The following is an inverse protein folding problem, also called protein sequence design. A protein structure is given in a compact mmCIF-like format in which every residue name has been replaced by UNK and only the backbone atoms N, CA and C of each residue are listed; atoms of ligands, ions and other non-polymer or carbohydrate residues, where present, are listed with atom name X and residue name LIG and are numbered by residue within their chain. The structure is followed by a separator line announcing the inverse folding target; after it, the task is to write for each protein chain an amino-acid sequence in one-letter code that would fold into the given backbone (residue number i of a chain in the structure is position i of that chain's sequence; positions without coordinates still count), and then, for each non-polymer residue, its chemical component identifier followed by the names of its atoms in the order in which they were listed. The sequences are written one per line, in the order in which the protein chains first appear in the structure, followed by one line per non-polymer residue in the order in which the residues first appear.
data_IF_245009525509
#
_entry.id   IF_245009525509
#
_cell.length_a   1.000
_cell.length_b   1.000
_cell.length_c   1.000
_cell.angle_alpha   90.00
_cell.angle_beta   90.00
_cell.angle_gamma   90.00
#
_symmetry.space_group_name_H-M   'P 1'
#
loop_
_entity.id
_entity.type
_entity.pdbx_description
1 polymer ?
#
# COMPACT_ATOMS: atom_id res chain seq x y z
N UNK A 1 17.50 -15.54 0.23
CA UNK A 1 16.55 -14.54 0.73
C UNK A 1 15.61 -14.26 -0.29
N UNK A 2 13.99 -14.46 0.26
CA UNK A 2 13.04 -14.30 -1.03
C UNK A 2 13.16 -12.73 -0.84
N UNK A 3 13.13 -12.18 -1.71
CA UNK A 3 12.60 -11.23 -2.56
C UNK A 3 11.12 -10.84 -2.70
N UNK A 4 10.37 -10.08 -2.27
CA UNK A 4 8.98 -9.88 -2.82
C UNK A 4 8.46 -8.33 -3.62
N UNK A 5 8.41 -8.96 -4.97
CA UNK A 5 8.55 -7.88 -5.93
C UNK A 5 7.14 -7.24 -6.48
N UNK A 6 6.98 -6.01 -6.35
CA UNK A 6 5.02 -5.43 -7.25
C UNK A 6 5.63 -5.47 -8.91
N UNK A 7 4.42 -5.15 -9.52
CA UNK A 7 4.51 -4.69 -10.81
C UNK A 7 3.62 -4.50 -11.58
N UNK A 8 3.24 -4.26 -12.80
CA UNK A 8 2.34 -3.41 -13.42
C UNK A 8 1.34 -5.02 -13.53
N UNK A 9 1.63 -6.55 -13.70
CA UNK A 9 1.22 -7.75 -13.71
C UNK A 9 0.35 -7.68 -12.42
N UNK A 10 0.86 -7.39 -11.17
CA UNK A 10 0.56 -7.80 -9.37
C UNK A 10 0.13 -6.38 -9.01
N UNK A 11 -1.18 -6.01 -9.45
CA UNK A 11 -1.51 -5.06 -9.48
C UNK A 11 -2.37 -4.68 -7.62
N UNK A 12 -2.80 -3.55 -7.00
CA UNK A 12 -3.20 -3.60 -5.98
C UNK A 12 -4.25 -1.99 -5.95
N UNK A 13 -4.85 -1.81 -4.87
CA UNK A 13 -5.59 -0.40 -4.58
C UNK A 13 -5.03 0.25 -3.09
N UNK A 14 -5.45 1.72 -3.42
CA UNK A 14 -5.11 2.19 -2.35
C UNK A 14 -6.77 3.38 -1.81
N UNK A 15 -7.02 2.92 -0.90
CA UNK A 15 -8.93 3.68 -0.73
C UNK A 15 -8.17 5.09 0.69
N UNK A 16 -8.17 6.34 0.19
CA UNK A 16 -8.25 7.12 0.96
C UNK A 16 -9.66 7.78 2.25
N UNK A 17 -9.03 6.92 2.96
CA UNK A 17 -10.67 7.48 4.04
C UNK A 17 -10.50 8.80 4.54
N UNK A 18 -9.40 9.40 5.32
CA UNK A 18 -9.54 11.06 5.10
C UNK A 18 -8.11 11.10 4.51
N UNK A 19 -8.35 13.09 4.21
CA UNK A 19 -7.68 13.80 3.61
C UNK A 19 -8.17 14.84 4.58
N UNK A 20 -7.66 15.68 5.58
CA UNK A 20 -7.56 16.29 5.98
C UNK A 20 -6.39 17.78 5.58
N UNK A 21 -6.74 18.20 4.57
CA UNK A 21 -5.52 19.57 3.72
C UNK A 21 -5.66 20.83 5.10
N UNK A 22 -6.14 21.05 5.67
CA UNK A 22 -6.08 21.68 6.89
C UNK A 22 -4.93 21.40 7.51
N UNK A 23 -4.58 20.34 8.49
CA UNK A 23 -4.00 20.06 9.16
C UNK A 23 -2.46 19.13 8.61
N UNK A 24 -2.84 18.43 7.19
CA UNK A 24 -2.00 17.27 6.71
C UNK A 24 -2.34 15.81 6.83
N UNK A 25 -3.14 15.61 7.36
CA UNK A 25 -3.34 14.55 7.79
C UNK A 25 -4.17 13.76 6.56
N UNK A 26 -3.34 12.32 6.35
CA UNK A 26 -4.10 11.28 5.39
C UNK A 26 -3.90 10.07 5.54
N UNK A 27 -5.16 9.83 5.43
CA UNK A 27 -5.14 7.96 6.44
C UNK A 27 -5.91 7.10 5.55
N UNK A 28 -5.65 5.93 5.40
CA UNK A 28 -6.35 5.15 4.30
C UNK A 28 -5.74 3.51 4.32
N UNK A 29 -6.56 3.29 3.53
CA UNK A 29 -6.21 1.16 3.72
C UNK A 29 -6.01 1.32 2.60
N UNK A 30 -5.23 -0.07 2.15
CA UNK A 30 -4.12 -0.58 0.82
C UNK A 30 -4.47 -2.11 1.27
N UNK A 31 -5.01 -2.66 -0.65
CA UNK A 31 -3.98 -4.02 -0.52
C UNK A 31 -3.45 -4.18 -1.84
N UNK A 32 -2.31 -4.73 -2.37
CA UNK A 32 -1.46 -5.32 -3.13
C UNK A 32 -1.48 -6.68 -3.38
N UNK A 33 -1.01 -7.64 -4.17
CA UNK A 33 -0.56 -8.56 -4.55
C UNK A 33 0.98 -8.53 -5.18
N UNK A 34 1.67 -9.45 -4.41
CA UNK A 34 3.51 -8.93 -4.34
C UNK A 34 3.29 -10.65 -4.89
N UNK A 35 4.76 -10.91 -5.89
CA UNK A 35 5.26 -12.57 -6.36
C UNK A 35 6.55 -12.26 -5.86
N UNK A 36 6.64 -13.71 -5.46
CA UNK A 36 8.17 -14.41 -5.18
C UNK A 36 9.07 -14.31 -6.89
N UNK A 37 9.91 -14.78 -6.25
CA UNK A 37 11.09 -15.07 -7.74
C UNK A 37 10.70 -16.08 -8.42
N UNK A 38 9.80 -17.34 -7.40
CA UNK A 38 9.43 -18.19 -8.31
C UNK A 38 7.94 -18.34 -8.66
N UNK A 39 7.46 -17.27 -8.73
CA UNK A 39 5.63 -17.03 -9.22
C UNK A 39 5.36 -17.40 -8.49
N UNK A 40 5.87 -17.26 -7.31
CA UNK A 40 4.32 -17.81 -6.13
C UNK A 40 3.82 -16.42 -5.67
N UNK A 41 2.56 -16.01 -5.69
CA UNK A 41 1.95 -14.96 -5.28
C UNK A 41 1.17 -14.94 -3.95
N UNK A 42 1.38 -13.40 -3.03
CA UNK A 42 1.04 -13.17 -2.16
C UNK A 42 0.10 -11.70 -2.22
N UNK A 43 -1.03 -11.83 -1.20
CA UNK A 43 -1.77 -11.03 -1.08
C UNK A 43 -1.90 -10.46 0.32
N UNK A 44 -1.54 -8.72 0.35
CA UNK A 44 -1.01 -8.11 1.46
C UNK A 44 -2.64 -7.36 1.41
N UNK A 45 -3.47 -7.96 2.07
CA UNK A 45 -4.84 -7.31 2.40
C UNK A 45 -4.82 -6.09 4.13
N UNK A 46 -6.44 -5.09 4.01
CA UNK A 46 -6.40 -4.88 5.32
C UNK A 46 -5.11 -3.75 6.02
N UNK A 47 -4.04 -3.41 4.76
CA UNK A 47 -3.23 -2.68 5.37
C UNK A 47 -3.78 -1.40 5.50
N UNK A 48 -3.50 -0.34 6.85
CA UNK A 48 -3.97 1.12 7.36
C UNK A 48 -2.42 1.67 6.96
N UNK A 49 -2.39 3.07 6.50
CA UNK A 49 -1.84 4.13 6.65
C UNK A 49 -2.20 4.94 7.39
N UNK A 50 -1.53 5.90 7.98
CA UNK A 50 -1.71 7.16 9.00
C UNK A 50 -0.13 8.14 8.46
N UNK A 51 -0.05 9.20 7.57
CA UNK A 51 0.74 9.73 7.50
C UNK A 51 0.56 11.02 7.74
N UNK A 52 1.25 12.31 7.64
CA UNK A 52 1.36 13.60 8.09
C UNK A 52 2.11 13.82 6.77
N UNK A 53 1.59 14.63 5.81
CA UNK A 53 2.06 14.72 4.70
C UNK A 53 2.88 16.27 4.69
N UNK A 54 2.80 16.91 5.74
CA UNK A 54 3.30 17.62 6.12
C UNK A 54 4.80 17.89 7.20
N UNK A 55 5.15 17.05 7.33
CA UNK A 55 6.27 16.36 7.97
C UNK A 55 7.27 15.13 7.78
N UNK A 56 6.89 14.53 6.51
CA UNK A 56 7.44 13.17 6.06
C UNK A 56 8.64 13.86 5.48
#
# INVERSE_FOLDING_TARGET
MDAYVTSSKYTGWVSITKADTATGIVSGTFEFKAATPSGKTVTVSNGRFDVNARTQ
#
